data_IF_420289117406
#
_entry.id   IF_420289117406
#
_cell.length_a   1.000
_cell.length_b   1.000
_cell.length_c   1.000
_cell.angle_alpha   90.00
_cell.angle_beta   90.00
_cell.angle_gamma   90.00
#
_symmetry.space_group_name_H-M   'P 1'
#
loop_
_entity.id
_entity.type
_entity.pdbx_description
1 polymer ?
#
# COMPACT_ATOMS: atom_id res chain seq x y z
N UNK A 1 -13.20 0.30 61.33
CA UNK A 1 -14.34 -0.79 60.01
C UNK A 1 -14.28 0.15 59.03
N UNK A 2 -14.10 0.00 57.75
CA UNK A 2 -14.37 -0.04 56.51
C UNK A 2 -14.42 -1.18 55.03
N UNK A 3 -15.38 -1.35 55.27
CA UNK A 3 -15.90 -2.68 54.30
C UNK A 3 -16.00 -2.31 52.85
N UNK A 4 -14.57 -1.79 52.56
CA UNK A 4 -13.91 -1.77 51.25
C UNK A 4 -14.30 -2.79 50.03
N UNK A 5 -15.66 -2.55 49.22
CA UNK A 5 -16.10 -3.31 48.15
C UNK A 5 -15.13 -3.96 47.66
N UNK A 6 -14.62 -5.35 47.54
CA UNK A 6 -14.11 -6.38 46.95
C UNK A 6 -14.89 -6.31 45.18
N UNK A 7 -16.19 -6.47 45.43
CA UNK A 7 -16.90 -7.43 44.53
C UNK A 7 -17.02 -5.75 43.75
N UNK A 8 -16.91 -4.53 44.09
CA UNK A 8 -17.19 -3.43 42.82
C UNK A 8 -15.59 -3.36 42.41
N UNK A 9 -14.61 -3.90 43.53
CA UNK A 9 -13.04 -3.77 42.34
C UNK A 9 -13.09 -5.13 41.38
N UNK A 10 -13.45 -5.91 41.48
CA UNK A 10 -13.30 -7.08 40.62
C UNK A 10 -14.53 -6.90 39.41
N UNK A 11 -15.60 -6.42 39.45
CA UNK A 11 -16.16 -5.74 38.65
C UNK A 11 -15.97 -4.31 37.97
N UNK A 12 -15.05 -3.59 38.46
CA UNK A 12 -14.38 -2.70 37.59
C UNK A 12 -12.90 -3.74 36.95
N UNK A 13 -12.20 -4.18 37.38
CA UNK A 13 -10.85 -4.80 36.96
C UNK A 13 -11.81 -5.89 35.70
N UNK A 14 -12.61 -6.62 35.41
CA UNK A 14 -13.52 -7.14 34.87
C UNK A 14 -13.84 -6.32 33.14
N UNK A 15 -14.00 -5.14 33.93
CA UNK A 15 -14.70 -4.25 33.15
C UNK A 15 -13.62 -3.22 32.10
N UNK A 16 -12.31 -3.15 32.85
CA UNK A 16 -11.03 -2.85 32.53
C UNK A 16 -10.16 -3.75 31.47
N UNK A 17 -10.42 -4.63 31.79
CA UNK A 17 -10.19 -5.88 30.94
C UNK A 17 -10.01 -6.06 29.59
N UNK A 18 -10.69 -5.37 28.76
CA UNK A 18 -10.58 -4.86 27.23
C UNK A 18 -9.39 -6.35 26.49
N UNK A 19 -9.21 -7.31 26.65
CA UNK A 19 -8.27 -7.98 25.87
C UNK A 19 -8.18 -7.71 24.61
N UNK A 20 -7.14 -6.65 24.44
CA UNK A 20 -6.44 -6.63 22.82
C UNK A 20 -6.55 -8.00 22.53
N UNK A 21 -7.31 -8.60 21.80
CA UNK A 21 -6.48 -9.68 20.72
C UNK A 21 -5.97 -9.15 19.64
N UNK A 22 -4.73 -9.31 19.89
CA UNK A 22 -3.74 -8.90 18.45
C UNK A 22 -3.64 -10.38 17.35
N UNK A 23 -2.90 -10.09 16.61
CA UNK A 23 -3.43 -10.63 15.12
C UNK A 23 -2.42 -12.36 15.22
N UNK A 24 -3.61 -13.08 15.51
CA UNK A 24 -3.41 -14.48 15.22
C UNK A 24 -2.73 -15.06 14.00
N UNK A 25 -3.18 -14.34 12.87
CA UNK A 25 -2.65 -14.11 11.08
C UNK A 25 -2.75 -12.78 10.48
N UNK A 26 -2.06 -12.78 9.67
CA UNK A 26 -1.50 -12.36 9.02
C UNK A 26 -1.74 -12.43 7.69
N UNK A 27 -1.82 -11.48 6.39
CA UNK A 27 -1.80 -11.28 5.10
C UNK A 27 0.08 -11.46 4.88
N UNK A 28 0.38 -12.65 4.05
CA UNK A 28 1.52 -12.91 3.96
C UNK A 28 1.88 -12.53 2.60
N UNK A 29 2.95 -12.05 1.99
CA UNK A 29 3.88 -12.34 0.84
C UNK A 29 5.13 -11.41 0.83
N UNK A 30 6.04 -12.22 -0.26
CA UNK A 30 7.69 -11.67 -0.10
C UNK A 30 8.01 -10.86 -1.83
N UNK A 31 8.50 -9.96 -1.68
CA UNK A 31 8.88 -9.61 -3.61
C UNK A 31 7.81 -10.03 -4.46
N UNK A 32 8.21 -10.45 -5.32
CA UNK A 32 7.35 -10.41 -6.72
C UNK A 32 5.91 -11.19 -6.43
N UNK A 33 5.94 -11.67 -5.26
CA UNK A 33 4.70 -12.69 -4.68
C UNK A 33 3.33 -11.03 -4.22
N UNK A 34 3.74 -10.19 -3.95
CA UNK A 34 3.02 -8.97 -3.05
C UNK A 34 2.68 -8.65 -4.10
N UNK A 35 3.51 -8.86 -5.59
CA UNK A 35 3.39 -7.64 -7.00
C UNK A 35 1.92 -8.63 -7.30
N UNK A 36 1.53 -10.03 -7.37
CA UNK A 36 0.33 -10.97 -8.14
C UNK A 36 -0.84 -10.56 -7.20
N UNK A 37 -1.72 -10.18 -8.55
CA UNK A 37 -3.23 -10.21 -7.93
C UNK A 37 -3.75 -10.91 -7.55
N UNK A 38 -3.43 -12.42 -7.87
CA UNK A 38 -3.92 -13.36 -7.31
C UNK A 38 -3.44 -14.32 -6.57
N UNK A 39 -2.36 -13.13 -5.31
CA UNK A 39 -1.35 -14.30 -4.31
C UNK A 39 -2.17 -14.26 -3.48
N UNK A 40 -2.49 -15.09 -2.78
CA UNK A 40 -3.56 -15.03 -0.90
C UNK A 40 -2.89 -16.16 -0.02
N UNK A 41 -2.29 -15.76 0.53
CA UNK A 41 -1.74 -16.56 1.61
C UNK A 41 -1.77 -15.78 2.95
N UNK A 42 -1.84 -16.48 3.91
CA UNK A 42 -1.60 -16.14 5.32
C UNK A 42 -0.23 -16.35 6.55
N UNK A 43 -0.30 -15.98 6.78
CA UNK A 43 1.17 -16.20 8.45
C UNK A 43 0.70 -16.26 9.34
N UNK A 44 0.44 -17.58 10.29
CA UNK A 44 0.52 -17.80 11.88
C UNK A 44 1.93 -17.09 12.21
N UNK A 45 1.13 -15.99 13.25
CA UNK A 45 2.09 -15.26 13.91
C UNK A 45 2.80 -16.35 15.11
N UNK A 46 4.00 -15.96 15.34
CA UNK A 46 4.44 -17.02 16.55
C UNK A 46 3.80 -16.68 17.82
N UNK A 47 4.16 -15.10 18.01
CA UNK A 47 3.20 -14.61 19.57
C UNK A 47 2.18 -14.39 19.50
N UNK A 48 1.19 -14.59 20.86
CA UNK A 48 -0.03 -13.99 20.34
C UNK A 48 -0.86 -12.23 20.69
N UNK A 49 0.63 -11.69 20.39
CA UNK A 49 1.04 -10.09 20.77
C UNK A 49 1.39 -9.60 19.86
N UNK A 50 1.54 -10.19 18.23
CA UNK A 50 2.39 -9.75 17.15
C UNK A 50 1.38 -9.13 16.77
N UNK A 51 2.25 -7.90 16.09
CA UNK A 51 1.30 -7.36 14.69
C UNK A 51 1.51 -7.78 13.60
N UNK A 52 0.08 -6.98 12.56
CA UNK A 52 0.37 -7.33 11.07
C UNK A 52 1.51 -6.09 10.82
N UNK A 53 2.24 -6.40 9.47
CA UNK A 53 2.84 -5.50 8.64
C UNK A 53 2.95 -6.06 7.58
N UNK A 54 2.82 -4.50 6.65
CA UNK A 54 2.64 -4.34 5.03
C UNK A 54 3.97 -3.44 5.00
N UNK A 55 5.12 -3.50 3.95
CA UNK A 55 6.38 -3.26 3.88
C UNK A 55 6.22 -2.32 2.44
N UNK A 56 6.44 -0.78 2.00
CA UNK A 56 6.31 -0.11 0.82
C UNK A 56 7.49 0.18 0.46
N UNK A 57 7.85 0.01 -1.12
CA UNK A 57 9.13 1.09 -1.77
C UNK A 57 8.47 1.82 -2.34
N UNK A 58 8.76 2.98 -2.28
CA UNK A 58 8.17 3.84 -3.52
C UNK A 58 6.83 3.74 -3.85
N UNK A 59 6.17 3.43 -2.62
CA UNK A 59 4.41 3.28 -2.97
C UNK A 59 4.19 1.60 -3.51
N UNK A 60 5.21 0.68 -3.93
CA UNK A 60 5.04 -0.32 -4.41
C UNK A 60 5.26 -1.52 -3.08
N UNK A 61 4.06 -2.36 -2.78
CA UNK A 61 4.47 -3.77 -1.97
C UNK A 61 5.45 -4.61 -1.81
N UNK A 62 6.20 -4.57 -0.82
CA UNK A 62 7.28 -5.63 -0.84
C UNK A 62 7.33 -6.46 -0.14
N UNK A 63 6.62 -6.52 1.47
CA UNK A 63 6.46 -7.34 2.39
C UNK A 63 5.00 -7.42 3.02
N UNK A 64 4.14 -8.54 3.45
CA UNK A 64 3.90 -8.41 4.11
C UNK A 64 3.25 -9.79 5.18
N UNK A 65 3.33 -9.50 6.45
CA UNK A 65 3.39 -10.73 7.30
C UNK A 65 2.93 -10.48 8.56
N UNK A 66 3.43 -11.26 9.83
CA UNK A 66 4.03 -10.96 11.21
C UNK A 66 4.64 -10.09 11.04
N UNK A 67 5.17 -9.14 12.09
CA UNK A 67 6.56 -7.99 12.81
C UNK A 67 7.43 -8.99 12.99
N UNK A 68 7.78 -9.79 13.88
CA UNK A 68 8.23 -10.35 14.16
C UNK A 68 9.17 -11.51 13.40
N UNK A 69 8.25 -12.38 12.60
CA UNK A 69 8.81 -12.84 11.10
C UNK A 69 9.21 -12.26 10.25
N UNK A 70 9.32 -10.33 10.22
CA UNK A 70 9.80 -9.55 8.84
C UNK A 70 10.83 -9.84 8.76
N UNK A 71 12.14 -9.85 7.90
CA UNK A 71 13.63 -9.68 7.94
C UNK A 71 14.02 -8.57 8.64
N UNK A 72 15.06 -9.18 9.41
CA UNK A 72 16.08 -7.81 9.82
C UNK A 72 16.22 -6.46 9.39
N UNK A 73 16.19 -6.81 8.37
CA UNK A 73 16.83 -5.55 7.67
C UNK A 73 15.51 -4.58 7.04
N UNK A 74 14.33 -5.36 7.13
CA UNK A 74 12.59 -4.63 6.94
C UNK A 74 12.60 -3.90 8.28
N UNK A 75 12.30 -4.79 9.26
CA UNK A 75 12.63 -4.23 10.70
C UNK A 75 12.57 -3.79 10.91
N UNK A 76 14.18 -3.52 11.15
CA UNK A 76 14.84 -2.01 11.91
C UNK A 76 13.96 -0.89 10.74
N UNK A 77 14.01 -0.94 9.59
CA UNK A 77 13.42 0.39 8.56
C UNK A 77 12.02 0.30 8.98
N UNK A 78 11.27 -0.17 9.67
CA UNK A 78 9.95 -0.22 10.24
C UNK A 78 10.20 0.65 11.61
N UNK A 79 10.89 0.17 12.48
CA UNK A 79 11.33 0.22 13.43
C UNK A 79 11.47 2.16 14.06
N UNK A 80 12.47 2.22 12.73
CA UNK A 80 12.94 3.68 12.68
C UNK A 80 11.93 4.85 12.16
N UNK A 81 12.05 5.61 13.13
CA UNK A 81 10.55 6.64 13.24
C UNK A 81 10.99 7.72 12.45
N UNK A 82 12.29 7.91 11.89
CA UNK A 82 12.82 8.95 11.26
C UNK A 82 12.36 8.88 9.25
N UNK A 83 11.33 9.67 8.95
CA UNK A 83 10.40 9.09 7.55
C UNK A 83 11.34 9.71 6.59
N UNK A 84 12.46 10.05 7.10
CA UNK A 84 13.32 9.91 5.39
C UNK A 84 13.67 9.04 4.70
N UNK A 85 13.41 7.57 5.18
CA UNK A 85 13.52 6.46 4.57
C UNK A 85 12.40 6.35 3.01
N UNK A 86 13.10 5.43 2.06
CA UNK A 86 12.41 4.89 1.02
C UNK A 86 11.36 4.73 1.11
N UNK A 87 11.02 3.79 2.90
CA UNK A 87 10.10 3.34 2.97
C UNK A 87 9.50 3.49 3.87
N UNK A 88 8.22 3.00 3.22
CA UNK A 88 6.47 3.41 4.05
C UNK A 88 6.21 2.01 4.45
N UNK A 89 6.34 1.66 6.02
CA UNK A 89 5.35 0.96 6.69
C UNK A 89 4.14 1.03 7.46
N UNK A 90 3.45 -0.03 7.55
CA UNK A 90 1.83 -0.14 7.98
C UNK A 90 1.93 -1.25 9.15
N UNK A 91 1.68 -0.82 10.23
CA UNK A 91 1.79 -1.94 11.74
C UNK A 91 0.30 -1.49 11.82
N UNK A 92 -0.40 -3.07 12.33
CA UNK A 92 -1.71 -3.21 12.77
C UNK A 92 -1.98 -4.19 13.33
N UNK A 93 -2.91 -4.33 14.25
CA UNK A 93 -2.86 -5.35 15.69
C UNK A 93 -4.27 -6.52 15.52
N UNK A 94 -5.11 -6.61 14.33
CA UNK A 94 -6.19 -7.53 14.16
C UNK A 94 -6.07 -8.24 12.86
N UNK A 95 -6.61 -9.21 13.09
CA UNK A 95 -6.51 -10.65 11.84
C UNK A 95 -6.52 -9.93 10.75
N UNK A 96 -5.45 -10.49 9.90
CA UNK A 96 -5.59 -9.89 8.67
C UNK A 96 -5.31 -8.46 8.13
N UNK A 97 -5.30 -7.72 9.16
CA UNK A 97 -5.83 -6.15 9.01
C UNK A 97 -4.71 -5.62 8.08
N UNK A 98 -3.44 -5.41 7.62
CA UNK A 98 -2.66 -5.49 6.45
C UNK A 98 -2.57 -5.08 5.28
N UNK A 99 -4.34 -5.10 5.09
CA UNK A 99 -4.86 -5.25 3.49
C UNK A 99 -4.89 -3.54 3.22
N UNK A 100 -4.27 -2.67 3.41
CA UNK A 100 -4.40 -1.10 3.14
C UNK A 100 -2.47 -0.60 2.77
N UNK A 101 -2.45 0.27 1.59
CA UNK A 101 -1.57 0.87 1.67
C UNK A 101 -1.07 1.78 2.18
N UNK A 102 -0.09 2.37 1.79
CA UNK A 102 0.89 3.00 3.09
C UNK A 102 -0.30 4.59 3.14
N UNK A 103 0.21 5.35 4.19
CA UNK A 103 -0.91 6.52 5.00
C UNK A 103 -0.62 7.41 4.06
N UNK A 104 0.42 7.61 3.33
CA UNK A 104 0.85 9.00 2.20
C UNK A 104 0.30 8.62 1.22
N UNK A 105 0.04 7.05 0.37
CA UNK A 105 -0.73 6.93 -0.75
C UNK A 105 -1.98 7.15 -0.30
N UNK A 106 -3.01 7.68 0.31
CA UNK A 106 -4.55 7.82 0.87
C UNK A 106 -5.25 9.27 0.02
N UNK A 107 -6.13 8.68 -0.74
CA UNK A 107 -7.00 9.62 -1.67
C UNK A 107 -8.31 9.85 -1.38
N UNK A 108 -8.92 11.13 -1.71
CA UNK A 108 -10.31 11.57 -1.53
C UNK A 108 -11.62 10.44 -2.26
N UNK A 109 -12.15 9.61 -1.31
CA UNK A 109 -12.71 8.42 -2.05
C UNK A 109 -14.77 8.94 -1.85
N UNK A 110 -14.90 9.24 -3.38
CA UNK A 110 -16.71 10.22 -2.66
C UNK A 110 -17.10 10.05 -4.01
N UNK A 111 -18.27 10.13 -4.19
CA UNK A 111 -19.69 10.26 -5.56
C UNK A 111 -20.57 11.89 -5.36
N UNK A 112 -20.41 12.56 -6.08
CA UNK A 112 -21.20 13.36 -5.67
C UNK A 112 -22.55 13.46 -5.86
N UNK A 113 -23.36 11.66 -5.95
CA UNK A 113 -24.50 11.29 -6.20
C UNK A 113 -24.73 11.13 -4.58
N UNK A 114 -23.91 11.19 -3.65
CA UNK A 114 -24.03 10.56 -2.50
C UNK A 114 -23.44 11.58 -1.48
N UNK A 115 -22.61 12.21 -1.56
CA UNK A 115 -22.07 13.37 -1.16
C UNK A 115 -21.68 14.76 -1.90
N UNK A 116 -22.61 15.77 -2.17
CA UNK A 116 -22.13 16.95 -2.72
C UNK A 116 -20.66 17.62 -2.25
N UNK A 117 -20.23 17.67 -1.50
CA UNK A 117 -19.23 18.15 -1.28
C UNK A 117 -17.47 17.39 -2.19
N UNK A 118 -18.43 16.03 -2.89
CA UNK A 118 -17.11 15.37 -3.78
C UNK A 118 -16.76 16.31 -4.94
N UNK A 119 -17.98 16.97 -5.24
CA UNK A 119 -17.86 18.05 -6.37
C UNK A 119 -17.43 19.46 -5.65
N UNK A 120 -18.38 19.86 -4.66
CA UNK A 120 -17.93 21.25 -4.79
C UNK A 120 -17.37 21.65 -3.85
N UNK A 121 -16.68 20.70 -3.01
CA UNK A 121 -15.51 21.14 -1.86
C UNK A 121 -14.59 19.71 -1.41
N UNK A 122 -13.87 19.80 -2.52
CA UNK A 122 -13.35 17.94 -2.04
C UNK A 122 -12.27 18.44 -1.16
N UNK A 123 -11.65 19.49 -1.01
CA UNK A 123 -10.42 19.63 0.01
C UNK A 123 -11.16 19.79 1.34
N UNK A 124 -12.42 19.85 1.74
CA UNK A 124 -13.20 19.44 2.93
C UNK A 124 -13.35 17.94 3.58
N UNK A 125 -12.84 16.83 2.30
CA UNK A 125 -12.79 16.05 2.89
C UNK A 125 -11.64 15.03 3.14
N UNK A 126 -11.55 14.04 4.29
CA UNK A 126 -10.60 13.31 4.72
C UNK A 126 -10.26 12.03 3.76
N UNK A 127 -9.22 12.10 3.25
CA UNK A 127 -8.59 11.18 2.29
C UNK A 127 -8.54 9.83 2.97
N UNK A 128 -8.71 9.03 2.55
CA UNK A 128 -8.96 7.59 2.81
C UNK A 128 -7.81 6.59 2.12
N UNK A 129 -6.71 5.95 3.39
CA UNK A 129 -6.07 5.00 2.31
C UNK A 129 -6.62 3.74 1.49
N UNK A 130 -6.04 3.76 0.73
CA UNK A 130 -6.34 2.98 -0.29
C UNK A 130 -6.07 1.46 -0.03
N UNK A 131 -6.85 0.51 -0.54
CA UNK A 131 -6.07 -0.69 -0.84
C UNK A 131 -4.91 -1.27 -1.59
N UNK A 132 -4.18 -2.15 -1.51
CA UNK A 132 -3.15 -2.38 -2.00
C UNK A 132 -3.29 -2.62 -3.39
N UNK A 133 -2.66 -1.73 -3.78
CA UNK A 133 -1.94 -1.82 -5.63
C UNK A 133 -1.47 -2.94 -5.81
N UNK A 134 -1.68 -3.87 -6.46
CA UNK A 134 -0.91 -5.31 -6.57
C UNK A 134 0.12 -4.93 -8.25
N UNK A 135 0.05 -4.53 -8.77
CA UNK A 135 0.18 -4.60 -9.63
C UNK A 135 0.92 -2.99 -10.36
N UNK A 136 1.68 -2.74 -9.25
CA UNK A 136 2.42 -1.73 -9.03
C UNK A 136 2.15 -0.58 -7.76
N UNK A 137 2.08 0.44 -7.84
CA UNK A 137 1.50 1.30 -7.08
C UNK A 137 -0.04 2.19 -7.06
N UNK A 138 -0.26 2.71 -5.80
CA UNK A 138 -1.95 2.96 -6.46
C UNK A 138 -1.74 5.08 -6.31
N UNK A 139 -2.37 5.28 -7.51
CA UNK A 139 -2.53 6.34 -7.74
C UNK A 139 -4.00 6.96 -7.18
N UNK A 140 -4.00 8.00 -7.23
CA UNK A 140 -5.60 9.23 -6.90
C UNK A 140 -6.40 9.33 -8.79
N UNK A 141 -8.05 9.21 -8.49
CA UNK A 141 -8.38 9.79 -9.38
C UNK A 141 -9.57 10.73 -9.07
N UNK A 142 -9.82 11.40 -10.47
CA UNK A 142 -11.35 11.97 -10.34
C UNK A 142 -11.66 12.31 -11.77
N UNK A 143 -12.77 11.46 -11.75
CA UNK A 143 -13.58 11.20 -12.71
C UNK A 143 -14.69 11.64 -13.03
N UNK A 144 -15.48 12.35 -14.36
CA UNK A 144 -16.70 13.03 -14.43
C UNK A 144 -17.13 12.17 -15.97
N UNK A 145 -18.50 11.53 -15.41
CA UNK A 145 -18.81 10.60 -16.33
C UNK A 145 -20.95 11.71 -16.31
N UNK A 146 -20.70 12.64 -17.56
CA UNK A 146 -22.24 13.15 -17.61
C UNK A 146 -22.28 14.29 -16.19
N UNK A 147 -22.75 13.77 -15.32
CA UNK A 147 -23.13 15.03 -14.04
C UNK A 147 -22.75 14.11 -12.58
N UNK A 148 -22.40 12.90 -12.94
CA UNK A 148 -21.63 11.91 -12.22
C UNK A 148 -19.87 12.36 -12.04
N UNK A 149 -19.93 12.66 -10.82
CA UNK A 149 -17.95 13.47 -10.46
C UNK A 149 -17.63 11.88 -9.19
N UNK A 150 -16.76 11.16 -9.68
CA UNK A 150 -16.91 9.89 -8.62
C UNK A 150 -14.97 10.24 -8.35
N UNK A 151 -14.30 10.23 -7.17
CA UNK A 151 -13.18 10.43 -6.76
C UNK A 151 -12.56 9.14 -6.37
N UNK A 152 -11.29 8.45 -6.73
CA UNK A 152 -10.98 6.63 -5.40
C UNK A 152 -9.78 6.88 -5.73
N UNK A 153 -9.05 5.67 -5.52
CA UNK A 153 -7.71 5.01 -5.90
C UNK A 153 -7.92 4.23 -7.17
N UNK A 154 -7.05 4.22 -7.85
CA UNK A 154 -6.73 3.18 -9.11
C UNK A 154 -5.66 2.30 -8.87
N UNK A 155 -5.86 1.65 -8.76
CA UNK A 155 -5.22 0.48 -8.52
C UNK A 155 -4.60 -0.98 -9.08
N UNK A 156 -5.12 -0.45 -10.20
CA UNK A 156 -4.46 -1.42 -11.48
C UNK A 156 -4.21 -0.62 -12.89
N UNK A 157 -2.77 -1.36 -13.63
CA UNK A 157 -2.71 -0.49 -14.76
C UNK A 157 -3.49 -0.02 -15.36
N UNK A 158 -4.74 -1.41 -15.85
CA UNK A 158 -5.56 -1.00 -17.25
C UNK A 158 -6.64 -0.11 -16.53
N UNK A 159 -6.80 0.42 -14.88
CA UNK A 159 -7.51 1.48 -14.51
C UNK A 159 -7.02 3.15 -14.86
N UNK A 160 -5.49 2.87 -14.38
CA UNK A 160 -4.58 3.80 -14.73
C UNK A 160 -4.50 4.28 -16.51
N UNK A 161 -4.73 3.67 -17.45
CA UNK A 161 -4.77 3.39 -18.83
C UNK A 161 -6.39 3.97 -19.11
N UNK A 162 -6.86 3.50 -18.85
CA UNK A 162 -8.32 3.64 -18.76
C UNK A 162 -8.47 5.42 -18.42
N UNK A 163 -8.60 5.28 -17.60
CA UNK A 163 -8.41 6.90 -17.07
C UNK A 163 -7.48 8.18 -17.91
N UNK A 164 -6.08 7.69 -18.01
CA UNK A 164 -5.56 8.29 -19.11
C UNK A 164 -5.69 8.61 -20.75
N UNK A 165 -6.41 8.07 -20.86
CA UNK A 165 -7.41 7.90 -22.35
C UNK A 165 -9.12 8.54 -22.32
N UNK A 166 -9.34 9.03 -20.85
CA UNK A 166 -10.91 10.28 -20.73
C UNK A 166 -10.41 11.08 -20.59
N UNK A 167 -10.86 12.51 -21.23
CA UNK A 167 -10.30 13.54 -20.60
C UNK A 167 -11.11 14.27 -19.90
N UNK A 168 -12.28 13.44 -19.39
CA UNK A 168 -13.26 13.85 -18.21
C UNK A 168 -11.88 12.99 -16.80
N UNK A 169 -11.08 12.25 -16.78
CA UNK A 169 -10.51 11.57 -15.95
C UNK A 169 -8.95 11.97 -15.57
N UNK A 170 -9.21 12.37 -14.34
CA UNK A 170 -7.82 13.32 -13.74
C UNK A 170 -7.17 12.31 -13.25
N UNK A 171 -5.66 11.59 -13.41
CA UNK A 171 -5.00 10.54 -12.63
C UNK A 171 -4.14 11.29 -11.75
N UNK A 172 -3.48 11.01 -10.76
CA UNK A 172 -2.24 11.91 -10.03
C UNK A 172 -2.03 11.02 -8.86
N UNK A 173 -0.33 11.32 -8.29
CA UNK A 173 0.69 10.34 -7.60
C UNK A 173 0.32 10.82 -5.83
N UNK A 174 -0.02 10.21 -4.96
CA UNK A 174 -0.17 11.03 -4.16
C UNK A 174 0.80 10.83 -3.48
N UNK A 175 2.17 10.26 -3.49
CA UNK A 175 3.80 10.56 -2.69
C UNK A 175 4.06 12.01 -3.44
N UNK A 176 4.13 12.26 -4.67
CA UNK A 176 4.46 13.59 -5.34
C UNK A 176 3.57 14.75 -4.54
N UNK A 177 1.94 14.35 -4.08
CA UNK A 177 1.44 15.51 -3.85
C UNK A 177 0.14 14.69 -3.12
N UNK A 178 0.13 15.06 -1.55
CA UNK A 178 -0.84 14.17 -0.85
C UNK A 178 -2.21 14.54 -1.37
N UNK A 179 -2.98 13.87 -1.38
CA UNK A 179 -4.53 13.43 -1.66
C UNK A 179 -5.06 14.40 -2.96
N UNK A 180 -3.76 14.40 -4.10
CA UNK A 180 -3.91 15.02 -5.85
C UNK A 180 -5.46 15.10 -6.05
N UNK A 181 -6.40 14.24 -5.74
CA UNK A 181 -7.41 14.30 -6.39
C UNK A 181 -8.59 15.08 -5.62
N UNK A 182 -7.95 16.40 -5.26
CA UNK A 182 -8.76 17.46 -4.47
C UNK A 182 -9.02 18.65 -5.82
N UNK A 183 -8.55 18.51 -6.89
CA UNK A 183 -8.56 19.89 -7.92
C UNK A 183 -10.57 19.22 -8.44
N UNK A 184 -10.53 20.54 -8.74
CA UNK A 184 -12.10 20.26 -9.46
C UNK A 184 -12.35 20.69 -10.74
N UNK A 185 -13.01 19.01 -10.61
CA UNK A 185 -13.20 18.70 -12.62
C UNK A 185 -14.24 19.63 -12.93
N UNK A 186 -14.55 19.85 -14.30
CA UNK A 186 -15.70 20.45 -14.92
C UNK A 186 -15.38 19.34 -15.87
N UNK A 187 -16.39 19.14 -16.83
CA UNK A 187 -16.27 18.83 -18.30
C UNK A 187 -15.66 20.26 -18.67
N UNK A 188 -15.16 19.69 -20.03
CA UNK A 188 -14.28 20.75 -20.94
C UNK A 188 -15.57 21.03 -21.66
N UNK A 189 -15.43 22.20 -21.56
CA UNK A 189 -16.69 23.10 -22.33
C UNK A 189 -15.86 22.30 -23.73
N UNK A 190 -15.64 21.59 -25.07
CA UNK A 190 -14.96 21.53 -25.47
C UNK A 190 -15.45 21.74 -27.00
N UNK A 191 -14.91 23.07 -27.72
CA UNK A 191 -15.29 24.01 -28.57
C UNK A 191 -16.11 23.72 -29.58
N UNK A 192 -17.06 24.12 -29.63
CA UNK A 192 -17.74 23.34 -30.72
C UNK A 192 -17.48 24.66 -32.22
N UNK A 193 -16.43 23.57 -32.79
CA UNK A 193 -15.91 24.06 -33.57
C UNK A 193 -17.04 24.27 -34.87
N UNK A 194 -17.96 24.54 -35.17
CA UNK A 194 -18.80 24.66 -36.28
C UNK A 194 -18.18 26.42 -36.37
N UNK A 195 -17.45 26.06 -36.99
CA UNK A 195 -16.59 27.68 -37.98
C UNK A 195 -17.56 27.16 -39.28
N UNK A 196 -18.57 27.18 -39.30
CA UNK A 196 -19.01 27.72 -40.88
C UNK A 196 -18.52 28.63 -41.91
N UNK A 197 -18.35 28.18 -43.02
CA UNK A 197 -17.56 29.04 -44.24
C UNK A 197 -18.33 30.20 -44.55
N UNK A 198 -17.97 31.21 -43.77
CA UNK A 198 -19.11 31.80 -44.05
C UNK A 198 -18.23 32.92 -45.51
N UNK A 199 -18.79 32.88 -46.20
CA UNK A 199 -18.04 33.67 -47.61
C UNK A 199 -17.38 35.09 -47.22
N UNK A 200 -16.77 35.56 -47.34
CA UNK A 200 -15.97 37.08 -47.61
C UNK A 200 -14.65 37.22 -48.43
N UNK A 201 -15.07 36.91 -50.00
CA UNK A 201 -14.54 37.56 -50.87
C UNK A 201 -13.53 39.37 -50.43
N UNK A 202 -12.33 38.90 -50.35
CA UNK A 202 -11.40 40.10 -50.84
C UNK A 202 -9.64 39.85 -51.19
N UNK A 203 -9.84 40.60 -52.50
CA UNK A 203 -8.45 39.88 -52.97
C UNK A 203 -7.15 40.59 -52.43
N UNK A 204 -5.93 39.91 -52.40
CA UNK A 204 -4.29 40.67 -53.00
C UNK A 204 -3.75 39.63 -52.68
N UNK A 205 -2.56 39.86 -53.63
CA UNK A 205 -1.31 38.65 -53.62
C UNK A 205 0.07 39.42 -53.73
N UNK A 206 0.78 38.86 -53.57
CA UNK A 206 2.88 39.28 -53.17
C UNK A 206 2.88 40.49 -52.19
N UNK A 207 3.71 40.57 -51.12
CA UNK A 207 5.23 39.22 -51.71
C UNK A 207 5.89 39.00 -50.64
N UNK A 208 6.67 37.65 -50.50
CA UNK A 208 7.95 37.41 -49.94
C UNK A 208 9.09 38.87 -49.32
N UNK A 209 9.91 38.69 -48.43
CA UNK A 209 10.69 37.89 -48.35
C UNK A 209 11.59 37.04 -46.92
N UNK A 210 12.18 36.55 -46.86
CA UNK A 210 12.93 35.91 -45.66
C UNK A 210 13.99 37.42 -44.37
N UNK A 211 14.58 36.29 -43.27
CA UNK A 211 15.39 36.20 -42.50
C UNK A 211 15.12 35.69 -41.37
N UNK A 212 16.19 35.07 -40.56
CA UNK A 212 16.88 34.50 -40.62
C UNK A 212 17.66 34.75 -39.11
N UNK A 213 17.61 33.98 -38.11
CA UNK A 213 18.41 34.08 -37.53
C UNK A 213 19.00 32.84 -36.38
N UNK A 214 20.10 33.29 -36.21
CA UNK A 214 21.15 32.15 -35.82
C UNK A 214 21.27 32.55 -33.93
N UNK A 215 22.10 31.75 -33.10
CA UNK A 215 22.71 30.81 -32.98
C UNK A 215 22.80 30.38 -31.67
N UNK A 216 23.35 29.36 -30.75
CA UNK A 216 24.82 28.46 -30.70
C UNK A 216 24.82 27.73 -30.06
N UNK A 217 26.19 27.20 -29.57
CA UNK A 217 26.60 25.06 -29.61
C UNK A 217 27.14 25.58 -27.95
N UNK A 218 26.60 24.44 -27.34
CA UNK A 218 27.42 23.99 -25.97
C UNK A 218 27.18 22.70 -25.28
N UNK A 219 27.44 21.33 -25.47
CA UNK A 219 28.37 20.59 -25.44
C UNK A 219 29.17 20.11 -24.28
N UNK A 220 28.93 18.82 -23.27
CA UNK A 220 30.17 18.46 -22.89
C UNK A 220 29.78 16.86 -22.59
N UNK A 221 30.66 16.07 -22.70
CA UNK A 221 30.57 14.69 -21.98
C UNK A 221 32.02 14.40 -21.76
N UNK A 222 32.42 13.44 -20.86
CA UNK A 222 33.27 12.74 -21.03
C UNK A 222 33.20 10.99 -20.78
N UNK A 223 34.14 9.98 -21.20
CA UNK A 223 34.23 8.83 -20.65
C UNK A 223 34.85 8.24 -19.68
N UNK A 224 34.97 6.90 -18.44
CA UNK A 224 36.15 6.68 -17.79
C UNK A 224 35.95 4.90 -18.08
N UNK A 225 37.04 4.50 -18.09
CA UNK A 225 36.92 3.02 -17.76
C UNK A 225 37.60 2.55 -16.27
N UNK A 226 37.58 1.77 -15.57
CA UNK A 226 37.88 0.00 -16.33
C UNK A 226 37.40 -0.68 -15.17
N UNK A 227 37.89 -2.05 -14.79
CA UNK A 227 38.65 -3.08 -15.66
C UNK A 227 38.35 -4.51 -15.40
N UNK A 228 39.21 -5.14 -16.67
CA UNK A 228 38.50 -6.94 -16.34
C UNK A 228 39.32 -7.90 -15.23
N UNK A 229 39.11 -9.00 -14.75
CA UNK A 229 39.15 -10.32 -14.08
C UNK A 229 38.76 -11.61 -14.56
N UNK A 230 39.19 -12.38 -15.50
CA UNK A 230 38.51 -13.80 -15.93
C UNK A 230 38.36 -14.81 -15.07
N UNK A 231 38.06 -15.83 -15.52
CA UNK A 231 38.56 -17.29 -15.23
C UNK A 231 37.31 -18.26 -15.58
N UNK A 232 37.57 -19.32 -16.86
CA UNK A 232 37.18 -20.69 -16.82
C UNK A 232 36.41 -21.59 -15.79
N UNK A 233 35.88 -22.87 -16.32
CA UNK A 233 36.01 -23.25 -17.65
C UNK A 233 34.54 -24.33 -18.14
N UNK A 234 34.38 -25.14 -19.17
CA UNK A 234 33.40 -25.83 -19.37
C UNK A 234 33.35 -26.88 -19.79
N UNK A 235 32.11 -28.06 -19.91
CA UNK A 235 31.90 -29.13 -20.29
C UNK A 235 31.92 -30.17 -19.20
N UNK A 236 30.97 -31.16 -19.11
CA UNK A 236 31.19 -32.11 -20.71
C UNK A 236 29.41 -33.08 -20.49
N UNK A 237 28.98 -33.19 -21.89
CA UNK A 237 27.76 -33.95 -22.98
C UNK A 237 27.58 -35.29 -22.50
N UNK A 238 26.38 -35.92 -21.35
CA UNK A 238 25.74 -36.97 -22.48
C UNK A 238 23.99 -37.54 -22.01
N UNK A 239 23.72 -38.15 -22.29
CA UNK A 239 22.24 -38.36 -22.66
C UNK A 239 21.89 -39.57 -23.02
N UNK A 240 21.36 -40.27 -21.71
CA UNK A 240 20.45 -41.66 -21.93
C UNK A 240 18.78 -41.60 -21.08
N UNK A 241 18.19 -41.87 -21.84
CA UNK A 241 16.43 -42.57 -21.77
C UNK A 241 16.36 -43.27 -20.46
N UNK A 242 15.00 -43.06 -19.90
CA UNK A 242 14.03 -43.79 -18.79
C UNK A 242 14.50 -44.96 -18.82
N UNK A 243 13.60 -45.57 -17.77
CA UNK A 243 11.96 -45.45 -17.62
C UNK A 243 11.63 -44.79 -15.81
N UNK A 244 10.83 -44.12 -15.75
CA UNK A 244 9.47 -44.51 -14.67
C UNK A 244 9.71 -44.95 -13.34
N UNK A 245 9.88 -44.56 -12.17
CA UNK A 245 9.44 -45.03 -11.09
C UNK A 245 9.28 -44.16 -9.95
N UNK A 246 8.81 -44.13 -9.13
CA UNK A 246 7.76 -43.22 -8.35
C UNK A 246 8.68 -43.24 -6.73
N UNK A 247 8.91 -41.78 -6.66
CA UNK A 247 9.49 -41.36 -5.71
C UNK A 247 8.58 -40.34 -5.00
N UNK A 248 8.77 -40.40 -3.44
CA UNK A 248 7.96 -39.08 -3.14
C UNK A 248 8.76 -37.92 -2.29
N UNK A 249 8.15 -36.78 -2.81
CA UNK A 249 8.90 -35.40 -2.29
C UNK A 249 9.23 -35.35 -1.08
N UNK A 250 10.15 -35.52 0.06
CA UNK A 250 10.30 -35.63 1.27
C UNK A 250 9.89 -33.65 1.72
N UNK A 251 8.90 -33.44 1.90
CA UNK A 251 7.63 -32.05 2.55
C UNK A 251 8.40 -32.00 3.86
N UNK A 252 9.33 -31.51 3.83
CA UNK A 252 9.98 -30.66 5.67
C UNK A 252 10.27 -30.10 5.57
N UNK A 253 9.28 -29.28 6.42
CA UNK A 253 9.28 -27.82 6.95
C UNK A 253 8.89 -27.83 8.70
N UNK A 254 10.36 -28.22 9.48
CA UNK A 254 9.93 -28.00 10.75
C UNK A 254 9.40 -27.23 11.77
N UNK A 255 8.29 -28.00 12.25
CA UNK A 255 7.71 -27.08 13.08
C UNK A 255 8.13 -26.74 14.69
N UNK A 256 8.13 -25.39 14.97
CA UNK A 256 9.27 -25.21 16.52
C UNK A 256 7.54 -25.38 17.31
N UNK A 257 7.79 -25.54 18.36
CA UNK A 257 6.42 -25.78 19.34
C UNK A 257 6.53 -24.42 20.53
N UNK A 258 5.38 -23.89 20.01
CA UNK A 258 5.18 -22.66 20.36
C UNK A 258 4.24 -23.19 22.17
N UNK A 259 4.63 -22.55 23.35
CA UNK A 259 4.61 -23.23 24.30
C UNK A 259 3.73 -21.63 25.29
N UNK A 260 2.62 -22.31 25.62
CA UNK A 260 2.51 -21.99 27.19
C UNK A 260 2.53 -20.52 27.58
N UNK A 261 2.37 -19.75 26.73
CA UNK A 261 1.91 -18.07 26.71
C UNK A 261 0.86 -17.34 27.46
N UNK A 262 0.66 -18.05 28.51
CA UNK A 262 -1.20 -17.64 29.02
C UNK A 262 -0.86 -17.68 30.59
N UNK A 263 -0.32 -18.12 30.86
CA UNK A 263 -0.55 -18.29 32.69
C UNK A 263 -0.46 -17.22 33.75
N UNK A 264 0.00 -16.19 33.25
CA UNK A 264 0.76 -14.83 34.33
C UNK A 264 -0.59 -14.57 34.57
N UNK A 265 -1.32 -13.79 33.71
CA UNK A 265 -2.16 -12.60 34.06
C UNK A 265 -3.54 -13.55 34.84
N UNK A 266 -3.99 -15.65 34.27
CA UNK A 266 -4.63 -15.80 35.22
C UNK A 266 -4.16 -15.95 36.47
N UNK A 267 -2.69 -16.33 36.81
CA UNK A 267 -2.29 -16.33 38.37
C UNK A 267 -2.48 -15.47 38.84
N UNK A 268 -2.06 -13.96 38.35
CA UNK A 268 -3.04 -12.42 39.21
C UNK A 268 -3.99 -12.44 39.61
N UNK A 269 -5.08 -12.85 38.71
CA UNK A 269 -6.60 -13.24 39.21
C UNK A 269 -6.97 -14.29 40.10
N UNK A 270 -6.32 -15.26 40.05
CA UNK A 270 -6.40 -16.10 41.22
C UNK A 270 -5.49 -15.45 42.56
N UNK A 271 -4.14 -14.73 42.43
CA UNK A 271 -3.73 -14.39 43.79
C UNK A 271 -4.65 -13.27 44.08
N UNK A 272 -5.26 -12.61 43.40
CA UNK A 272 -6.14 -11.42 44.01
C UNK A 272 -7.76 -11.96 44.53
N UNK A 273 -8.28 -12.64 44.01
CA UNK A 273 -9.46 -13.66 44.71
C UNK A 273 -9.05 -14.02 46.07
N UNK A 274 -7.77 -15.11 46.47
CA UNK A 274 -7.35 -15.82 47.03
C UNK A 274 -7.31 -14.74 48.61
N UNK A 275 -6.44 -13.32 48.33
CA UNK A 275 -6.39 -12.21 48.85
C UNK A 275 -7.24 -11.91 49.28
N UNK A 276 -8.62 -11.70 48.66
CA UNK A 276 -10.06 -11.45 49.30
C UNK A 276 -10.81 -12.62 49.72
N UNK A 277 -10.43 -13.79 49.85
CA UNK A 277 -10.98 -15.03 50.71
C UNK A 277 -10.54 -14.92 51.76
N UNK A 278 -8.71 -15.10 51.87
CA UNK A 278 -7.77 -15.26 53.21
C UNK A 278 -7.76 -14.19 53.92
N UNK A 279 -8.42 -13.66 54.05
CA UNK A 279 -8.68 -12.31 55.40
C UNK A 279 -9.81 -13.00 55.53
N UNK A 280 -9.61 -13.69 57.07
CA UNK A 280 -10.89 -13.97 58.23
C UNK A 280 -11.08 -12.28 58.70
N UNK A 281 -12.45 -12.29 59.67
CA UNK A 281 -12.64 -10.80 60.57
C UNK A 281 -11.66 -10.81 61.45
#
# INVERSE_FOLDING_TARGET
MSNFNCSKLLVALVLTSSYVLASEKCIYCRDINCQRSSYDADEQCSEKLDACVSVFKAGVIQAQGCLESLEDDWREKCEDKDKGNEIDCEICVTERCNNVAAKRTSCIQCNNTEDAQCAESPGLLTAVQCPIARSGRSFCYASLVGDDLKRGCSLTLSDQVKCLADPNCHLCDPLEQPHCNDQIVRADDSPTTTQEPTESTSSSTESTPSSTMTTESSSSSPESSTTSSTTNSPETTQSTTEPSTTEEVPTTTDKPNSAFGLHASVLLIFAQLALCFYKPL
#
